data_IF_400387005901
#
_entry.id   IF_400387005901
#
_cell.length_a   1.000
_cell.length_b   1.000
_cell.length_c   1.000
_cell.angle_alpha   90.00
_cell.angle_beta   90.00
_cell.angle_gamma   90.00
#
_symmetry.space_group_name_H-M   'P 1'
#
loop_
_entity.id
_entity.type
_entity.pdbx_description
1 polymer ?
#
# COMPACT_ATOMS: atom_id res chain seq x y z
N UNK A 1 19.68 -78.88 -3.06
CA UNK A 1 20.99 -78.01 -2.31
C UNK A 1 21.26 -76.59 -3.38
N UNK A 2 21.59 -75.69 -2.82
CA UNK A 2 22.00 -74.62 -3.95
C UNK A 2 21.10 -73.51 -4.12
N UNK A 3 21.08 -72.39 -3.14
CA UNK A 3 20.18 -71.21 -4.18
C UNK A 3 20.95 -71.01 -5.06
N UNK A 4 19.99 -69.75 -6.12
CA UNK A 4 20.25 -69.07 -7.30
C UNK A 4 19.33 -67.95 -6.65
N UNK A 5 19.73 -66.56 -6.46
CA UNK A 5 18.80 -65.70 -6.56
C UNK A 5 19.70 -64.41 -7.38
N UNK A 6 18.76 -63.24 -8.26
CA UNK A 6 19.42 -62.42 -8.76
C UNK A 6 19.43 -62.40 -10.05
N UNK A 7 18.88 -61.57 -11.64
CA UNK A 7 18.12 -59.84 -10.74
C UNK A 7 17.59 -59.83 -12.21
N UNK A 8 16.22 -58.89 -11.94
CA UNK A 8 15.84 -58.20 -13.37
C UNK A 8 14.18 -57.44 -12.82
N UNK A 9 14.17 -56.55 -12.95
CA UNK A 9 13.75 -55.60 -13.77
C UNK A 9 12.30 -55.31 -14.53
N UNK A 10 11.82 -54.26 -14.20
CA UNK A 10 10.96 -53.47 -14.94
C UNK A 10 9.25 -53.93 -14.86
N UNK A 11 8.58 -52.56 -14.42
CA UNK A 11 6.98 -53.04 -14.70
C UNK A 11 6.47 -52.20 -15.94
N UNK A 12 6.50 -52.81 -17.19
CA UNK A 12 5.48 -51.81 -18.13
C UNK A 12 4.13 -52.22 -18.04
N UNK A 13 3.28 -51.60 -17.44
CA UNK A 13 1.86 -51.55 -17.66
C UNK A 13 1.36 -51.22 -18.69
N UNK A 14 0.46 -51.88 -19.59
CA UNK A 14 -0.06 -51.37 -20.58
C UNK A 14 -1.38 -52.78 -20.97
N UNK A 15 -2.52 -51.73 -21.24
CA UNK A 15 -3.71 -52.62 -21.92
C UNK A 15 -4.81 -53.17 -20.07
N UNK A 16 -5.77 -52.31 -20.65
CA UNK A 16 -7.51 -52.65 -20.91
C UNK A 16 -7.42 -53.84 -20.77
N UNK A 17 -8.48 -54.61 -20.39
CA UNK A 17 -10.09 -54.32 -20.36
C UNK A 17 -10.99 -55.64 -19.37
N UNK A 18 -12.54 -54.94 -19.31
CA UNK A 18 -12.98 -55.60 -18.99
C UNK A 18 -13.59 -56.55 -17.50
N UNK A 19 -14.57 -56.08 -16.62
CA UNK A 19 -16.03 -56.67 -15.87
C UNK A 19 -15.62 -57.67 -15.48
N UNK A 20 -16.26 -58.27 -14.54
CA UNK A 20 -17.23 -59.10 -13.81
C UNK A 20 -17.73 -58.47 -12.31
N UNK A 21 -18.83 -59.23 -12.53
CA UNK A 21 -20.00 -58.75 -11.74
C UNK A 21 -20.24 -59.54 -10.35
N UNK A 22 -21.25 -58.91 -9.55
CA UNK A 22 -22.00 -58.33 -8.82
C UNK A 22 -21.89 -58.71 -7.05
N UNK A 23 -21.35 -58.15 -6.15
CA UNK A 23 -22.01 -58.53 -4.70
C UNK A 23 -21.66 -57.26 -3.87
N UNK A 24 -22.07 -56.49 -3.42
CA UNK A 24 -22.63 -56.67 -2.32
C UNK A 24 -24.03 -55.56 -2.15
N UNK A 25 -25.44 -55.69 -1.15
CA UNK A 25 -26.44 -55.08 -1.07
C UNK A 25 -26.05 -53.44 -0.71
N UNK A 26 -27.02 -53.04 -1.88
CA UNK A 26 -26.73 -51.51 -1.55
C UNK A 26 -28.26 -50.95 -0.75
N UNK A 27 -28.10 -50.71 0.70
CA UNK A 27 -29.08 -50.76 1.23
C UNK A 27 -29.78 -48.97 0.87
N UNK A 28 -31.07 -49.00 0.70
CA UNK A 28 -31.79 -48.23 -0.37
C UNK A 28 -31.96 -47.30 1.17
N UNK A 29 -31.14 -46.07 1.31
CA UNK A 29 -31.75 -45.22 1.99
C UNK A 29 -32.51 -44.37 1.50
N UNK A 30 -33.96 -44.90 0.88
CA UNK A 30 -35.09 -43.96 0.81
C UNK A 30 -35.37 -43.00 1.36
N UNK A 31 -34.75 -41.58 1.11
CA UNK A 31 -35.00 -40.49 1.71
C UNK A 31 -36.01 -40.27 1.32
N UNK A 32 -37.31 -40.35 1.72
CA UNK A 32 -38.59 -39.84 1.46
C UNK A 32 -38.51 -38.26 1.42
N UNK A 33 -38.39 -37.52 0.32
CA UNK A 33 -38.46 -35.80 0.44
C UNK A 33 -39.91 -35.50 0.32
N UNK A 34 -40.23 -35.76 1.68
CA UNK A 34 -41.73 -35.43 2.50
C UNK A 34 -41.83 -33.99 2.33
N UNK A 35 -42.37 -33.43 1.15
CA UNK A 35 -42.75 -32.15 0.70
C UNK A 35 -42.01 -31.24 1.71
N UNK A 36 -40.91 -30.37 1.59
CA UNK A 36 -40.45 -29.01 2.70
C UNK A 36 -41.19 -28.31 1.78
N UNK A 37 -42.92 -27.65 2.07
CA UNK A 37 -43.50 -26.60 2.21
C UNK A 37 -42.58 -25.54 2.49
N UNK A 38 -41.88 -25.25 2.34
CA UNK A 38 -41.33 -23.91 2.98
C UNK A 38 -42.27 -22.63 2.25
N UNK A 39 -43.04 -22.18 3.29
CA UNK A 39 -44.01 -21.15 3.11
C UNK A 39 -43.40 -19.69 1.98
N UNK A 40 -43.52 -19.39 1.04
CA UNK A 40 -42.80 -18.87 0.05
C UNK A 40 -42.47 -17.76 0.33
N UNK A 41 -43.51 -16.75 1.39
CA UNK A 41 -43.37 -15.65 1.84
C UNK A 41 -42.35 -15.59 3.57
N UNK A 42 -41.98 -16.78 3.73
CA UNK A 42 -40.99 -17.18 4.72
C UNK A 42 -39.53 -17.07 3.81
N UNK A 43 -39.51 -18.06 3.11
CA UNK A 43 -38.09 -17.64 2.11
C UNK A 43 -37.90 -16.35 1.59
N UNK A 44 -38.52 -15.94 1.07
CA UNK A 44 -38.66 -14.26 0.28
C UNK A 44 -38.53 -13.72 1.50
N UNK A 45 -38.92 -13.57 2.50
CA UNK A 45 -38.12 -13.13 3.84
C UNK A 45 -36.75 -13.36 4.45
N UNK A 46 -36.48 -14.19 4.29
CA UNK A 46 -35.17 -14.84 4.20
C UNK A 46 -34.32 -14.64 3.86
N UNK A 47 -34.52 -14.86 2.15
CA UNK A 47 -33.52 -14.64 1.17
C UNK A 47 -33.06 -13.18 1.39
N UNK A 48 -34.42 -12.00 0.74
CA UNK A 48 -34.21 -10.56 0.97
C UNK A 48 -33.08 -10.42 2.28
N UNK A 49 -32.93 -10.75 3.39
CA UNK A 49 -31.33 -10.61 4.50
C UNK A 49 -30.39 -11.07 4.23
N UNK A 50 -30.21 -12.31 3.63
CA UNK A 50 -29.28 -12.74 3.13
C UNK A 50 -28.35 -12.33 1.78
N UNK A 51 -29.44 -11.73 0.60
CA UNK A 51 -28.75 -10.75 -0.26
C UNK A 51 -28.36 -9.75 0.17
N UNK A 52 -29.41 -8.77 1.14
CA UNK A 52 -29.45 -7.60 1.21
C UNK A 52 -28.17 -7.10 2.20
N UNK A 53 -27.83 -8.73 3.34
CA UNK A 53 -26.72 -8.41 4.08
C UNK A 53 -25.11 -7.94 2.87
N UNK A 54 -24.90 -8.90 2.43
CA UNK A 54 -23.90 -8.64 1.53
C UNK A 54 -24.09 -7.43 0.58
N UNK A 55 -25.10 -7.15 0.66
CA UNK A 55 -25.19 -5.54 -0.46
C UNK A 55 -25.07 -4.42 0.36
N UNK A 56 -25.43 -4.37 1.86
CA UNK A 56 -25.60 -3.22 2.51
C UNK A 56 -23.82 -3.39 3.07
N UNK A 57 -23.43 -4.70 3.09
CA UNK A 57 -21.80 -4.41 3.94
C UNK A 57 -21.05 -4.22 2.44
N UNK A 58 -21.33 -4.23 0.97
CA UNK A 58 -21.02 -4.11 0.21
C UNK A 58 -20.81 -2.35 -0.40
N UNK A 59 -22.28 -1.98 -0.29
CA UNK A 59 -22.22 -0.40 -0.07
C UNK A 59 -22.11 0.17 1.14
N UNK A 60 -21.31 -0.12 2.17
CA UNK A 60 -20.34 0.81 3.11
C UNK A 60 -19.15 0.68 2.88
N UNK A 61 -18.72 -0.48 1.84
CA UNK A 61 -17.37 -0.20 1.45
C UNK A 61 -17.48 0.83 -0.19
N UNK A 62 -18.61 0.63 -0.68
CA UNK A 62 -18.86 1.33 -1.99
C UNK A 62 -19.60 2.82 -1.53
N UNK A 63 -19.43 3.27 -0.58
CA UNK A 63 -20.10 4.26 -0.38
C UNK A 63 -19.13 5.39 -1.36
N UNK A 64 -19.86 5.89 -2.40
CA UNK A 64 -19.19 7.17 -3.49
C UNK A 64 -18.77 7.83 -2.58
N UNK A 65 -17.62 8.47 -3.01
CA UNK A 65 -16.87 9.35 -2.12
C UNK A 65 -17.45 10.72 -1.62
N UNK A 66 -18.58 10.92 -3.29
CA UNK A 66 -19.21 12.30 -3.20
C UNK A 66 -20.50 12.29 -1.74
N UNK A 67 -20.69 11.13 -1.29
CA UNK A 67 -21.73 11.50 -0.20
C UNK A 67 -20.97 11.42 1.58
N UNK A 68 -19.92 11.62 1.07
CA UNK A 68 -19.29 12.30 2.53
C UNK A 68 -19.50 13.38 2.68
N UNK A 69 -19.88 13.86 3.56
CA UNK A 69 -19.86 15.25 4.60
C UNK A 69 -18.83 16.36 3.65
N UNK A 70 -18.98 17.09 2.51
CA UNK A 70 -18.09 18.06 2.05
C UNK A 70 -17.01 18.81 2.76
N UNK A 71 -17.34 18.35 4.40
CA UNK A 71 -16.17 18.88 5.66
C UNK A 71 -14.56 18.23 5.14
N UNK A 72 -14.03 19.28 4.47
CA UNK A 72 -12.30 19.02 4.37
C UNK A 72 -12.47 17.44 4.01
N UNK A 73 -11.80 16.91 2.57
CA UNK A 73 -10.70 15.96 2.50
C UNK A 73 -9.58 16.14 3.13
N UNK A 74 -9.23 15.31 4.12
CA UNK A 74 -7.60 15.44 4.54
C UNK A 74 -7.12 15.94 3.64
N UNK A 75 -5.94 17.36 4.12
CA UNK A 75 -4.84 17.63 3.16
C UNK A 75 -3.61 16.50 3.43
N UNK A 76 -2.56 16.54 2.38
CA UNK A 76 -1.69 15.69 2.53
C UNK A 76 -0.60 16.55 1.80
N UNK A 77 0.72 16.36 2.47
CA UNK A 77 1.93 16.66 1.93
C UNK A 77 2.87 15.44 1.30
N UNK A 78 3.31 15.79 -0.12
CA UNK A 78 4.01 14.72 -0.52
C UNK A 78 5.80 15.16 -0.79
N UNK A 79 6.32 14.88 -0.25
CA UNK A 79 8.09 15.52 -0.55
C UNK A 79 8.96 14.50 -1.50
N UNK A 80 8.89 14.75 -2.54
CA UNK A 80 9.94 14.00 -3.44
C UNK A 80 10.95 14.70 -4.01
N UNK A 81 12.27 14.00 -3.71
CA UNK A 81 13.48 14.80 -4.42
C UNK A 81 14.24 13.58 -5.06
N UNK A 82 15.16 14.37 -5.35
CA UNK A 82 16.41 13.36 -6.18
C UNK A 82 17.91 13.73 -5.67
N UNK A 83 18.47 12.69 -5.32
CA UNK A 83 19.28 12.65 -3.83
C UNK A 83 20.51 13.66 -4.44
N UNK A 84 21.28 13.62 -5.65
CA UNK A 84 22.22 13.99 -7.00
C UNK A 84 21.89 15.39 -7.74
N UNK A 85 20.11 15.46 -7.61
CA UNK A 85 19.68 16.68 -8.68
C UNK A 85 19.19 15.64 -10.02
N UNK A 86 19.05 16.58 -11.18
CA UNK A 86 18.95 16.54 -12.12
C UNK A 86 19.37 16.94 -13.24
N UNK A 87 19.37 16.85 -14.49
CA UNK A 87 20.16 17.79 -15.70
C UNK A 87 19.08 19.01 -15.56
N UNK A 88 19.75 20.43 -15.46
CA UNK A 88 18.88 20.96 -15.01
C UNK A 88 18.81 21.82 -16.28
N UNK A 89 19.35 22.25 -17.91
CA UNK A 89 18.72 22.63 -18.78
C UNK A 89 17.50 22.15 -18.99
N UNK A 90 16.79 20.83 -18.51
CA UNK A 90 16.27 19.89 -19.14
C UNK A 90 15.16 19.90 -18.23
N UNK A 91 15.19 20.44 -16.85
CA UNK A 91 14.17 20.81 -16.46
C UNK A 91 13.56 22.30 -15.90
N UNK A 92 14.19 23.08 -15.85
CA UNK A 92 14.03 24.61 -16.16
C UNK A 92 13.68 25.26 -17.40
N UNK A 93 12.35 25.93 -17.40
CA UNK A 93 11.93 26.29 -18.63
C UNK A 93 13.21 28.14 -18.83
N UNK A 94 13.46 28.32 -19.90
CA UNK A 94 13.96 29.25 -20.57
C UNK A 94 13.29 30.69 -20.01
N UNK A 95 12.01 30.79 -19.97
CA UNK A 95 11.47 31.84 -19.94
C UNK A 95 10.59 31.57 -18.28
N UNK A 96 9.99 33.01 -18.09
CA UNK A 96 9.18 32.97 -16.59
C UNK A 96 7.58 32.86 -17.23
N UNK A 97 6.56 32.46 -16.72
CA UNK A 97 5.42 32.44 -16.55
C UNK A 97 4.43 31.51 -16.86
N UNK A 98 2.96 31.45 -17.56
CA UNK A 98 2.30 30.43 -17.59
C UNK A 98 2.62 29.90 -18.81
N UNK A 99 3.52 30.45 -20.14
CA UNK A 99 3.06 29.83 -21.44
C UNK A 99 4.16 29.49 -21.86
N UNK A 100 5.75 29.43 -20.59
CA UNK A 100 6.90 28.81 -20.86
C UNK A 100 6.76 27.56 -22.15
N UNK A 101 7.89 27.24 -22.96
CA UNK A 101 8.16 26.20 -23.07
C UNK A 101 8.80 24.83 -22.42
N UNK A 102 7.68 23.83 -22.77
CA UNK A 102 7.65 22.98 -21.65
C UNK A 102 9.10 22.20 -21.76
N UNK A 103 9.85 21.69 -20.44
CA UNK A 103 11.19 21.11 -20.68
C UNK A 103 10.94 19.94 -20.77
N UNK A 104 11.98 19.16 -21.42
CA UNK A 104 11.58 17.86 -21.85
C UNK A 104 11.43 16.68 -20.72
N UNK A 105 12.07 17.43 -19.60
CA UNK A 105 11.90 16.18 -18.50
C UNK A 105 10.67 16.30 -17.57
N UNK A 106 10.22 17.35 -17.91
CA UNK A 106 8.29 17.67 -17.38
C UNK A 106 7.42 17.21 -18.94
N UNK A 107 7.76 16.91 -20.02
CA UNK A 107 6.97 16.47 -20.94
C UNK A 107 5.80 15.59 -20.74
N UNK A 108 5.95 14.45 -20.03
CA UNK A 108 4.84 13.87 -19.35
C UNK A 108 4.13 14.53 -18.52
N UNK A 109 4.35 15.65 -17.91
CA UNK A 109 2.81 16.22 -17.10
C UNK A 109 2.30 17.81 -17.63
N UNK A 110 2.47 17.76 -18.91
CA UNK A 110 1.72 18.89 -19.82
C UNK A 110 0.39 19.11 -19.51
N UNK A 111 0.06 18.16 -19.87
CA UNK A 111 -1.84 17.86 -19.82
C UNK A 111 -2.29 18.17 -18.08
N UNK A 112 -1.08 18.43 -17.15
CA UNK A 112 -1.59 18.82 -15.63
C UNK A 112 -0.78 20.45 -15.74
N UNK A 113 -0.09 21.16 -16.37
CA UNK A 113 0.18 22.48 -16.83
C UNK A 113 -0.07 23.43 -15.55
N UNK A 114 -1.20 23.69 -15.52
CA UNK A 114 -2.12 24.54 -14.59
C UNK A 114 -2.00 23.97 -13.11
N UNK A 115 -1.74 22.77 -13.05
CA UNK A 115 -2.00 22.45 -11.42
C UNK A 115 -0.50 22.55 -10.15
N UNK A 116 0.50 22.86 -11.50
CA UNK A 116 2.16 22.64 -10.86
C UNK A 116 2.91 23.82 -11.15
N UNK A 117 3.57 24.34 -10.28
CA UNK A 117 4.59 25.41 -10.48
C UNK A 117 5.76 25.24 -10.65
N UNK A 118 7.02 25.92 -11.29
CA UNK A 118 7.98 25.82 -11.28
C UNK A 118 8.74 26.65 -10.30
N UNK A 119 9.82 26.66 -9.48
CA UNK A 119 10.21 27.41 -8.94
C UNK A 119 12.01 27.01 -9.00
N UNK A 120 13.00 28.11 -9.70
CA UNK A 120 14.10 27.64 -9.72
C UNK A 120 14.73 29.25 -9.09
N UNK A 121 16.02 28.66 -8.06
CA UNK A 121 17.02 29.28 -7.79
C UNK A 121 16.88 29.70 -6.16
N UNK A 122 15.89 28.04 -5.98
CA UNK A 122 16.14 28.16 -4.22
C UNK A 122 17.21 27.23 -3.59
N UNK A 123 18.12 28.00 -2.97
CA UNK A 123 19.29 27.19 -2.06
C UNK A 123 19.17 27.21 -0.92
N UNK A 124 19.25 26.50 -0.07
CA UNK A 124 19.54 26.49 1.48
C UNK A 124 20.98 27.07 1.69
N UNK A 125 21.92 27.25 0.83
CA UNK A 125 22.86 27.72 1.27
C UNK A 125 23.80 27.10 2.54
N UNK A 126 23.71 25.90 2.66
CA UNK A 126 24.32 25.00 3.66
C UNK A 126 25.72 24.13 3.44
N UNK A 127 25.77 24.06 1.86
CA UNK A 127 26.71 22.94 1.36
C UNK A 127 27.22 21.54 1.84
N UNK A 128 27.96 21.21 1.75
CA UNK A 128 28.53 19.76 2.12
C UNK A 128 28.26 18.68 1.47
N UNK A 129 28.54 18.94 0.23
CA UNK A 129 28.79 17.55 -0.96
C UNK A 129 27.56 16.73 -0.82
N UNK A 130 27.96 15.05 -1.40
CA UNK A 130 26.95 13.91 -1.03
C UNK A 130 26.44 13.92 0.24
N UNK A 131 26.92 14.71 1.09
CA UNK A 131 26.12 14.76 2.68
C UNK A 131 25.32 15.79 2.60
N UNK A 132 25.21 17.08 1.82
CA UNK A 132 24.43 18.35 2.22
C UNK A 132 23.22 17.57 1.65
N UNK A 133 22.46 16.56 1.05
CA UNK A 133 21.23 16.27 0.65
C UNK A 133 20.60 16.07 2.02
N UNK A 134 21.08 15.97 3.08
CA UNK A 134 20.23 15.82 4.86
C UNK A 134 19.20 16.85 4.93
N UNK A 135 19.58 17.74 4.21
CA UNK A 135 19.32 19.43 4.42
C UNK A 135 17.81 19.78 3.70
N UNK A 136 17.71 19.05 2.69
CA UNK A 136 16.80 19.18 1.43
C UNK A 136 15.23 19.83 2.30
N UNK A 137 14.67 18.81 3.38
CA UNK A 137 13.84 18.91 4.40
C UNK A 137 13.90 19.68 5.42
N UNK A 138 15.21 20.46 5.86
CA UNK A 138 15.49 20.39 7.23
C UNK A 138 15.95 22.08 7.06
N UNK A 139 16.52 22.73 5.64
CA UNK A 139 17.33 23.92 5.37
C UNK A 139 18.08 23.98 6.58
N UNK A 140 18.50 23.19 7.35
CA UNK A 140 20.04 23.13 8.00
C UNK A 140 21.24 22.01 7.82
N UNK A 141 22.10 22.47 8.03
CA UNK A 141 23.50 21.06 7.73
C UNK A 141 23.40 20.51 8.93
N UNK A 142 23.76 19.03 8.14
CA UNK A 142 23.84 17.99 9.51
C UNK A 142 24.25 17.88 10.26
N UNK A 143 23.98 17.83 11.61
CA UNK A 143 24.80 18.03 12.69
C UNK A 143 25.10 16.93 14.00
N UNK A 144 25.95 16.46 14.61
CA UNK A 144 25.69 15.54 15.22
C UNK A 144 25.11 16.00 16.51
N UNK A 145 24.91 17.20 16.88
CA UNK A 145 24.19 18.18 17.52
C UNK A 145 22.75 18.13 17.28
N UNK A 146 22.47 17.22 17.26
CA UNK A 146 20.46 17.45 16.93
C UNK A 146 19.67 18.81 16.52
N UNK A 147 20.21 19.46 17.35
CA UNK A 147 19.56 20.31 17.56
C UNK A 147 19.10 21.35 16.06
N UNK A 148 17.72 21.53 16.08
CA UNK A 148 17.18 22.13 14.60
C UNK A 148 17.04 21.38 13.91
N UNK A 149 17.35 20.10 13.70
CA UNK A 149 16.71 18.77 12.81
C UNK A 149 15.23 18.79 12.37
N UNK A 150 14.19 19.64 12.88
CA UNK A 150 13.47 19.69 12.65
C UNK A 150 12.56 19.62 11.02
N UNK A 151 12.55 18.39 10.29
CA UNK A 151 12.10 18.63 8.56
C UNK A 151 10.91 19.04 8.47
N UNK A 152 10.49 19.73 7.29
CA UNK A 152 9.13 20.41 6.90
C UNK A 152 8.32 18.68 6.77
N UNK A 153 8.45 18.29 6.38
CA UNK A 153 7.37 16.68 6.24
C UNK A 153 6.88 16.42 8.07
N UNK A 154 7.74 16.55 8.66
CA UNK A 154 7.58 16.39 9.88
C UNK A 154 6.78 17.58 11.11
N UNK A 155 6.99 18.28 10.37
CA UNK A 155 6.18 19.51 10.64
C UNK A 155 4.63 19.48 10.27
N UNK A 156 4.60 19.25 8.89
CA UNK A 156 3.46 19.10 8.36
C UNK A 156 2.23 17.87 9.17
N UNK A 157 3.42 16.44 9.48
CA UNK A 157 2.81 16.15 9.79
C UNK A 157 1.96 16.02 11.39
N UNK A 158 3.16 16.43 12.30
CA UNK A 158 2.47 17.39 13.57
C UNK A 158 1.20 17.86 13.25
N UNK A 159 0.74 18.23 12.55
CA UNK A 159 -0.19 19.44 12.72
C UNK A 159 -1.44 18.69 11.62
N UNK A 160 -1.24 18.12 10.66
CA UNK A 160 -2.55 17.52 9.66
C UNK A 160 -2.35 16.10 9.34
N UNK A 161 -1.38 15.38 10.25
CA UNK A 161 -0.89 14.11 10.27
C UNK A 161 -2.49 13.16 10.98
N UNK A 162 -3.28 14.03 11.88
CA UNK A 162 -4.31 13.20 12.96
C UNK A 162 -5.48 12.56 11.98
N UNK A 163 -5.38 13.73 10.75
CA UNK A 163 -6.98 13.85 9.68
C UNK A 163 -6.47 11.95 8.41
N UNK A 164 -5.68 11.34 8.88
CA UNK A 164 -4.90 10.61 7.99
C UNK A 164 -4.37 9.20 8.79
N UNK A 165 -4.80 8.17 8.50
CA UNK A 165 -4.32 6.86 8.37
C UNK A 165 -3.03 6.63 9.65
N UNK A 166 -2.13 7.46 8.47
CA UNK A 166 -0.73 7.77 9.06
C UNK A 166 -0.03 9.22 9.08
N UNK A 167 0.35 9.61 9.71
CA UNK A 167 0.65 11.38 9.72
C UNK A 167 1.85 11.68 9.28
N UNK A 168 2.62 10.24 8.87
CA UNK A 168 4.15 10.33 8.24
C UNK A 168 4.31 8.89 7.65
N UNK A 169 5.03 8.97 5.90
CA UNK A 169 5.46 7.93 5.47
C UNK A 169 6.67 7.96 5.10
N UNK A 170 7.75 8.40 6.13
CA UNK A 170 9.01 8.18 5.11
C UNK A 170 9.16 6.99 4.51
N UNK A 171 9.91 7.44 2.89
CA UNK A 171 10.35 6.58 2.24
C UNK A 171 11.42 7.06 1.28
N UNK A 172 12.73 5.84 0.98
CA UNK A 172 13.76 5.98 0.97
C UNK A 172 13.77 4.86 0.02
N UNK A 173 15.19 4.79 -0.76
CA UNK A 173 15.69 3.74 -1.60
C UNK A 173 16.66 2.69 -0.15
N UNK A 174 16.75 1.89 -0.48
CA UNK A 174 17.56 1.23 0.36
C UNK A 174 17.29 0.71 2.06
N UNK A 175 16.55 1.48 2.92
CA UNK A 175 15.77 1.55 3.94
C UNK A 175 16.75 2.55 4.73
N UNK A 176 17.58 3.23 4.61
CA UNK A 176 18.69 4.14 5.16
C UNK A 176 18.67 5.50 5.20
N UNK A 177 18.11 5.92 4.14
CA UNK A 177 18.70 7.67 3.74
C UNK A 177 17.63 8.52 3.82
N UNK A 178 16.52 8.37 4.48
CA UNK A 178 15.27 8.82 4.18
C UNK A 178 15.56 10.50 4.91
N UNK A 179 15.03 11.61 4.66
CA UNK A 179 15.33 12.89 4.86
C UNK A 179 14.39 13.50 5.75
N UNK A 180 13.55 12.47 6.86
CA UNK A 180 12.98 13.10 7.65
C UNK A 180 13.16 12.84 9.16
N UNK A 181 13.30 13.73 9.95
CA UNK A 181 13.43 14.28 11.06
C UNK A 181 12.36 15.06 12.37
N UNK A 182 12.19 14.35 13.51
CA UNK A 182 11.52 14.34 13.78
C UNK A 182 11.31 16.10 15.10
N UNK A 183 10.68 17.00 15.84
CA UNK A 183 11.01 17.88 16.38
C UNK A 183 11.83 17.76 17.29
N UNK A 184 12.22 16.62 17.97
CA UNK A 184 13.45 16.46 19.13
C UNK A 184 14.93 16.02 17.96
N UNK A 185 15.17 16.23 16.84
CA UNK A 185 16.53 15.70 16.34
C UNK A 185 16.79 14.31 15.98
N UNK A 186 15.58 13.34 15.86
CA UNK A 186 15.91 11.98 15.58
C UNK A 186 15.46 11.73 14.27
N UNK A 187 16.05 11.47 13.67
CA UNK A 187 16.12 10.62 11.96
C UNK A 187 15.34 9.77 11.87
N UNK A 188 14.17 9.58 11.13
CA UNK A 188 13.14 8.60 11.02
C UNK A 188 13.80 7.23 9.97
N UNK A 189 13.57 6.38 10.19
CA UNK A 189 13.48 5.21 8.92
C UNK A 189 12.54 5.48 7.88
N UNK A 190 13.39 5.30 6.80
CA UNK A 190 12.59 5.14 5.62
C UNK A 190 12.33 3.68 5.72
N UNK A 191 10.76 3.32 4.30
CA UNK A 191 10.47 2.21 4.02
C UNK A 191 11.38 2.19 2.85
N UNK A 192 12.22 1.13 2.47
CA UNK A 192 13.23 1.24 1.35
C UNK A 192 12.19 -0.04 0.64
N UNK A 193 11.67 -0.98 1.01
CA UNK A 193 10.77 -2.20 0.63
C UNK A 193 9.56 -1.65 0.40
N UNK A 194 9.41 -2.00 -1.39
CA UNK A 194 7.96 -1.55 -1.64
C UNK A 194 6.65 -2.93 -1.19
N UNK A 195 7.41 -3.93 -1.24
CA UNK A 195 6.30 -5.08 -0.44
C UNK A 195 6.07 -4.89 0.90
N UNK A 196 6.92 -4.13 1.83
CA UNK A 196 6.76 -3.61 3.16
C UNK A 196 5.75 -2.14 3.21
N UNK A 197 5.71 -1.68 2.31
CA UNK A 197 5.45 -0.34 2.01
C UNK A 197 3.56 -1.02 1.32
N UNK A 198 3.73 -1.59 0.12
CA UNK A 198 2.22 -2.10 0.07
C UNK A 198 1.45 -2.65 1.60
N UNK A 199 2.06 -3.75 1.71
CA UNK A 199 1.53 -4.11 3.11
C UNK A 199 1.11 -3.34 4.09
N UNK A 200 2.59 -2.09 4.40
CA UNK A 200 1.43 -1.46 5.57
C UNK A 200 0.24 -0.26 4.67
N UNK A 201 -0.16 -0.36 3.40
CA UNK A 201 -0.87 0.17 2.94
C UNK A 201 -2.18 -0.10 2.57
N UNK A 202 -2.14 -1.46 2.60
CA UNK A 202 -3.17 -2.49 1.65
C UNK A 202 -3.29 -3.52 2.73
N UNK A 203 -2.15 -3.90 3.60
CA UNK A 203 -3.13 -5.29 4.35
C UNK A 203 -4.26 -4.58 5.56
N UNK A 204 -5.05 -5.46 5.62
CA UNK A 204 -5.58 -5.27 6.80
C UNK A 204 -5.46 -5.15 8.17
N UNK A 205 -5.03 -4.12 8.66
CA UNK A 205 -4.68 -4.23 9.99
C UNK A 205 -5.10 -5.25 11.39
N UNK A 206 -4.26 -6.46 11.85
CA UNK A 206 -5.31 -7.09 12.56
C UNK A 206 -5.62 -5.90 13.86
N UNK A 207 -6.73 -6.29 14.94
CA UNK A 207 -7.22 -5.88 15.79
C UNK A 207 -6.03 -5.34 17.04
N UNK A 208 -5.09 -6.41 17.12
CA UNK A 208 -3.89 -6.17 17.87
C UNK A 208 -2.85 -5.33 16.97
N UNK A 209 -2.49 -5.12 16.33
CA UNK A 209 -1.75 -3.93 15.15
C UNK A 209 -2.21 -2.78 15.58
N UNK A 210 -3.87 -2.75 14.83
CA UNK A 210 -4.74 -1.46 15.44
C UNK A 210 -4.87 -0.67 16.75
N UNK A 211 -4.97 -1.74 17.79
CA UNK A 211 -4.15 -1.26 19.41
C UNK A 211 -3.03 -0.75 19.30
N UNK A 212 -1.91 -1.29 18.90
CA UNK A 212 -0.77 -0.50 19.13
C UNK A 212 -0.30 0.44 18.35
N UNK A 213 -0.94 0.46 17.10
CA UNK A 213 -1.14 2.17 16.53
C UNK A 213 -1.74 2.96 17.25
N UNK A 214 -2.79 3.02 18.00
CA UNK A 214 -3.47 3.39 18.71
C UNK A 214 -2.51 3.85 19.93
N UNK A 215 -2.06 3.07 20.77
CA UNK A 215 -1.23 3.44 21.40
C UNK A 215 -0.12 4.20 21.13
N UNK A 216 0.57 4.05 20.42
CA UNK A 216 2.09 4.82 19.53
C UNK A 216 1.49 6.44 19.43
N UNK A 217 0.16 6.61 18.99
CA UNK A 217 0.04 7.83 18.91
C UNK A 217 -0.51 8.55 20.21
N UNK A 218 -1.12 7.99 21.32
CA UNK A 218 -1.38 7.82 22.91
C UNK A 218 -0.10 8.46 23.59
N UNK A 219 1.12 8.02 23.22
CA UNK A 219 2.94 8.17 23.92
C UNK A 219 3.28 9.50 23.36
N UNK A 220 3.05 10.21 22.26
CA UNK A 220 3.14 10.96 21.79
C UNK A 220 3.17 12.25 21.85
#
# INVERSE_FOLDING_TARGET
MGRHRSYNQGPLLCSRTERSSPNQAHAELHVSLRSLRLNRRTFLRGTGVTIGLPLLEAMSFAAPASQRNRTSDPKRLVCVGTEYGMHAPAFFPQSAGRDFEMPELLGPLEKHRQRWTIIEGLDHRVGGGHKGVQAFLTGVRFSFNRGGMYSLDQYAADRIGSETRFASLPLDIGGGNSWSWNRYGVKLQGIGNPQLLFDRLFRQTSAAEQKQRRRELDTR
#
